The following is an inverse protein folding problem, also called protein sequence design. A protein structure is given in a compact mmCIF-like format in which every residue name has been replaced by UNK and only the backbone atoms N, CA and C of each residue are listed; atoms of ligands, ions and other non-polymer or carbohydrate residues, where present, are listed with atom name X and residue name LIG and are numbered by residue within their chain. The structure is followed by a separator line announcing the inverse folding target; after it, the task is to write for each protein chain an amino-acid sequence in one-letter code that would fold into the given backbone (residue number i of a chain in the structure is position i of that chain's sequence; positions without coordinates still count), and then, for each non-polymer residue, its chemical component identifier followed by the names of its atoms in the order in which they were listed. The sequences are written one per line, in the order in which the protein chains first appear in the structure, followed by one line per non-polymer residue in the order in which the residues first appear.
data_IF_548189115255
#
_entry.id   IF_548189115255
#
_cell.length_a   1.000
_cell.length_b   1.000
_cell.length_c   1.000
_cell.angle_alpha   90.00
_cell.angle_beta   90.00
_cell.angle_gamma   90.00
#
_symmetry.space_group_name_H-M   'P 1'
#
loop_
_entity.id
_entity.type
_entity.pdbx_description
1 polymer ?
#
# COMPACT_ATOMS: atom_id res chain seq x y z
N UNK A 1 33.52 -63.44 -41.98
CA UNK A 1 34.97 -63.28 -41.18
C UNK A 1 34.57 -61.96 -40.31
N UNK A 2 35.09 -61.56 -39.06
CA UNK A 2 34.57 -62.71 -37.97
C UNK A 2 34.27 -61.82 -36.54
N UNK A 3 33.67 -61.85 -35.54
CA UNK A 3 33.45 -61.50 -34.19
C UNK A 3 33.18 -60.21 -33.62
N UNK A 4 32.24 -59.78 -32.30
CA UNK A 4 32.26 -60.82 -31.22
C UNK A 4 32.36 -59.39 -30.71
N UNK A 5 31.32 -58.97 -29.13
CA UNK A 5 30.78 -59.43 -28.20
C UNK A 5 29.33 -59.19 -27.66
N UNK A 6 28.67 -59.41 -27.58
CA UNK A 6 27.43 -59.12 -26.53
C UNK A 6 28.11 -59.06 -24.63
N UNK A 7 26.97 -58.44 -24.09
CA UNK A 7 26.25 -58.19 -22.58
C UNK A 7 26.31 -59.62 -21.82
N UNK A 8 25.77 -59.84 -20.88
CA UNK A 8 24.92 -59.00 -19.88
C UNK A 8 24.91 -59.33 -18.54
N UNK A 9 23.95 -58.64 -17.51
CA UNK A 9 23.67 -58.61 -16.33
C UNK A 9 23.67 -59.97 -15.58
N UNK A 10 23.71 -59.96 -14.51
CA UNK A 10 23.66 -60.86 -13.57
C UNK A 10 23.00 -60.57 -12.01
N UNK A 11 21.79 -60.87 -11.41
CA UNK A 11 22.10 -61.25 -9.90
C UNK A 11 21.23 -62.69 -9.30
N UNK A 12 20.79 -63.28 -8.39
CA UNK A 12 21.77 -62.87 -6.83
C UNK A 12 21.99 -63.98 -6.62
N UNK A 13 22.67 -64.14 -5.14
CA UNK A 13 22.65 -65.49 -4.65
C UNK A 13 23.22 -65.06 -2.60
N UNK A 14 22.27 -66.26 -2.11
CA UNK A 14 22.28 -65.95 -0.23
C UNK A 14 23.05 -66.80 0.44
N UNK A 15 23.74 -66.37 1.36
CA UNK A 15 24.08 -67.47 2.41
C UNK A 15 25.54 -66.90 3.13
N UNK A 16 25.66 -66.70 4.46
CA UNK A 16 25.57 -67.61 6.10
C UNK A 16 25.41 -66.69 6.84
N UNK A 17 24.98 -66.46 7.71
CA UNK A 17 25.18 -66.33 9.28
C UNK A 17 26.64 -66.80 10.03
N UNK A 18 27.02 -66.32 11.05
CA UNK A 18 26.66 -66.11 12.42
C UNK A 18 27.15 -65.29 13.63
N UNK A 19 26.37 -64.40 14.27
CA UNK A 19 26.53 -64.05 15.84
C UNK A 19 27.36 -63.00 16.17
N UNK A 20 26.88 -62.33 17.31
CA UNK A 20 26.77 -61.67 18.37
C UNK A 20 28.38 -60.97 18.63
N UNK A 21 28.12 -59.24 18.74
CA UNK A 21 28.67 -58.97 19.80
C UNK A 21 27.64 -57.68 20.05
N UNK A 22 27.41 -56.88 21.19
CA UNK A 22 27.16 -55.96 21.94
C UNK A 22 26.75 -54.53 21.61
N UNK A 23 25.64 -53.71 21.82
CA UNK A 23 25.68 -52.27 21.44
C UNK A 23 26.77 -51.29 22.17
N UNK A 24 27.57 -50.43 21.08
CA UNK A 24 28.43 -49.60 21.86
C UNK A 24 27.48 -48.12 21.86
N UNK A 25 27.13 -47.62 22.83
CA UNK A 25 26.34 -46.12 22.82
C UNK A 25 27.00 -45.37 21.96
N UNK A 26 25.94 -44.98 21.17
CA UNK A 26 26.52 -43.67 20.73
C UNK A 26 26.79 -42.03 20.86
N UNK A 27 27.87 -41.43 21.47
CA UNK A 27 27.64 -40.16 21.98
C UNK A 27 27.61 -39.42 21.37
N UNK A 28 26.41 -38.84 21.14
CA UNK A 28 25.81 -37.70 19.78
C UNK A 28 26.28 -36.46 21.25
N UNK A 29 26.95 -35.84 20.85
CA UNK A 29 27.41 -34.72 21.62
C UNK A 29 26.69 -33.76 21.12
N UNK A 30 25.52 -32.99 21.52
CA UNK A 30 24.71 -31.94 20.87
C UNK A 30 25.01 -30.66 20.82
N UNK A 31 25.76 -29.93 19.76
CA UNK A 31 26.16 -28.70 19.93
C UNK A 31 24.99 -27.79 19.90
N UNK A 32 25.34 -27.04 21.12
CA UNK A 32 24.29 -25.89 21.30
C UNK A 32 24.77 -24.84 20.39
N UNK A 33 23.81 -24.27 19.31
CA UNK A 33 23.81 -23.23 19.01
C UNK A 33 23.67 -21.88 19.56
N UNK A 34 24.96 -21.33 19.69
CA UNK A 34 25.17 -19.68 20.70
C UNK A 34 24.20 -19.19 20.01
N UNK A 35 23.76 -18.26 21.19
CA UNK A 35 22.49 -17.41 21.09
C UNK A 35 23.44 -16.47 19.93
N UNK A 36 22.63 -16.18 18.64
CA UNK A 36 23.44 -14.82 18.19
C UNK A 36 22.48 -13.73 18.83
N UNK A 37 23.18 -12.85 19.36
CA UNK A 37 22.96 -11.37 19.90
C UNK A 37 21.82 -10.43 19.16
N UNK A 38 20.69 -10.45 19.70
CA UNK A 38 19.44 -9.63 19.26
C UNK A 38 20.21 -8.12 18.43
N UNK A 39 20.18 -8.11 17.31
CA UNK A 39 20.55 -6.49 16.64
C UNK A 39 20.39 -5.89 17.54
N UNK A 40 21.03 -4.94 18.14
CA UNK A 40 20.60 -3.35 18.83
C UNK A 40 19.27 -2.90 18.09
N UNK A 41 18.39 -2.43 18.25
CA UNK A 41 17.12 -1.98 17.89
C UNK A 41 17.93 -0.51 17.24
N UNK A 42 17.55 -0.33 15.43
CA UNK A 42 17.73 0.42 15.19
C UNK A 42 16.74 1.74 15.48
N UNK A 43 17.47 2.87 15.35
CA UNK A 43 17.33 4.28 15.90
C UNK A 43 15.91 4.66 14.94
N UNK A 44 14.44 4.72 15.83
CA UNK A 44 13.15 4.77 14.89
C UNK A 44 13.02 6.01 14.32
N UNK A 45 13.55 6.34 12.83
CA UNK A 45 13.39 7.14 11.91
C UNK A 45 12.64 7.95 12.31
N UNK A 46 12.80 9.12 11.69
CA UNK A 46 11.72 10.15 12.63
C UNK A 46 10.76 9.72 10.98
N UNK A 47 9.79 9.94 11.37
CA UNK A 47 8.45 9.82 9.95
C UNK A 47 8.54 11.38 9.29
N UNK A 48 8.37 11.07 7.98
CA UNK A 48 7.64 12.14 7.07
C UNK A 48 6.47 12.31 7.45
N UNK A 49 6.34 13.74 8.01
CA UNK A 49 4.92 15.02 7.89
C UNK A 49 4.59 14.73 6.63
N UNK A 50 3.52 13.52 6.18
CA UNK A 50 2.41 13.50 4.92
C UNK A 50 1.31 14.37 5.44
N UNK A 51 0.85 15.94 4.63
CA UNK A 51 -0.34 16.13 4.39
C UNK A 51 -1.37 15.49 4.60
N UNK A 52 -2.42 15.62 5.51
CA UNK A 52 -3.72 15.06 5.61
C UNK A 52 -4.60 15.84 4.57
N UNK A 53 -4.93 15.44 4.00
CA UNK A 53 -6.56 15.87 3.07
C UNK A 53 -7.39 16.14 3.81
N UNK A 54 -8.26 17.27 3.99
CA UNK A 54 -9.17 17.87 4.68
C UNK A 54 -10.08 17.93 3.87
N UNK A 55 -11.39 17.76 4.71
CA UNK A 55 -12.38 17.19 4.52
C UNK A 55 -13.05 18.33 2.88
N UNK A 56 -12.58 19.52 3.04
CA UNK A 56 -12.91 20.36 1.76
C UNK A 56 -12.12 20.10 0.57
N UNK A 57 -11.14 19.26 0.40
CA UNK A 57 -10.42 19.04 -0.68
C UNK A 57 -10.18 17.33 -1.07
N UNK A 58 -10.36 17.18 -2.22
CA UNK A 58 -10.31 18.11 -3.10
C UNK A 58 -12.09 18.51 -3.07
N UNK A 59 -12.34 19.94 -4.03
CA UNK A 59 -13.78 20.31 -3.87
C UNK A 59 -15.33 19.40 -4.57
N UNK A 60 -14.15 18.31 -5.60
CA UNK A 60 -14.92 17.33 -6.11
C UNK A 60 -15.49 16.21 -5.50
N UNK A 61 -15.22 15.84 -4.41
CA UNK A 61 -14.53 14.76 -4.11
C UNK A 61 -14.02 13.39 -4.45
N UNK A 62 -13.17 13.66 -5.42
CA UNK A 62 -12.10 12.93 -6.01
C UNK A 62 -10.88 12.72 -6.03
N UNK A 63 -10.82 11.15 -5.63
CA UNK A 63 -9.19 10.77 -4.91
C UNK A 63 -8.63 9.87 -6.28
N UNK A 64 -7.58 10.50 -6.54
CA UNK A 64 -6.32 9.18 -7.51
C UNK A 64 -5.47 8.73 -6.32
N UNK A 65 -5.93 7.07 -6.92
CA UNK A 65 -5.29 6.24 -6.01
C UNK A 65 -4.30 5.12 -7.06
N UNK A 66 -3.37 5.70 -6.92
CA UNK A 66 -2.47 5.41 -7.42
C UNK A 66 -0.69 4.32 -6.74
N UNK A 67 -0.34 3.35 -7.50
CA UNK A 67 0.80 3.00 -6.33
C UNK A 67 2.38 3.58 -6.69
N UNK A 68 3.23 3.42 -5.56
CA UNK A 68 4.14 4.28 -5.17
C UNK A 68 5.45 3.28 -4.54
N UNK A 69 6.57 3.77 -4.09
CA UNK A 69 7.66 3.35 -3.41
C UNK A 69 7.37 3.96 -1.70
N UNK A 70 7.37 2.88 -1.01
CA UNK A 70 6.97 3.16 0.54
C UNK A 70 8.07 4.60 1.46
N UNK A 71 8.91 4.80 0.73
CA UNK A 71 9.41 6.35 0.84
C UNK A 71 10.54 6.12 2.04
N UNK A 72 11.35 4.79 1.82
CA UNK A 72 12.46 4.48 2.67
C UNK A 72 12.19 3.69 3.96
N UNK A 73 12.62 4.17 5.05
CA UNK A 73 12.86 4.47 6.58
C UNK A 73 12.02 5.51 7.30
N UNK A 74 11.88 6.84 6.55
CA UNK A 74 11.45 7.53 7.05
C UNK A 74 9.54 7.44 6.25
N UNK A 75 9.64 6.59 5.31
CA UNK A 75 7.66 6.68 5.09
C UNK A 75 7.49 6.25 5.40
N UNK A 76 6.08 4.98 5.07
CA UNK A 76 5.44 3.61 5.55
C UNK A 76 5.79 3.34 6.68
N UNK A 77 7.19 2.83 6.34
CA UNK A 77 7.47 1.99 8.10
C UNK A 77 7.67 2.88 9.29
N UNK A 78 8.28 4.14 9.00
CA UNK A 78 7.73 5.02 10.45
C UNK A 78 6.38 5.46 10.61
N UNK A 79 6.02 5.95 9.38
CA UNK A 79 4.19 6.33 9.55
C UNK A 79 3.72 5.43 10.35
N UNK A 80 3.76 4.31 9.98
CA UNK A 80 2.47 3.05 10.57
C UNK A 80 3.15 2.33 11.23
N UNK A 81 4.60 1.82 11.62
CA UNK A 81 5.20 0.99 12.51
C UNK A 81 5.24 -0.45 11.37
N UNK A 82 4.62 -0.48 10.48
CA UNK A 82 4.69 -1.73 9.97
C UNK A 82 5.31 -1.47 8.67
N UNK A 83 6.20 -2.71 8.29
CA UNK A 83 6.79 -3.53 7.22
C UNK A 83 5.75 -3.47 6.05
N UNK A 84 5.75 -2.87 4.91
CA UNK A 84 5.46 -3.38 3.67
C UNK A 84 6.07 -4.31 2.51
N UNK A 85 5.15 -4.23 1.27
CA UNK A 85 5.88 -4.76 0.23
C UNK A 85 7.16 -3.95 -0.24
N UNK A 86 7.18 -2.63 0.36
CA UNK A 86 8.01 -2.25 -0.76
C UNK A 86 6.84 -0.96 -1.47
N UNK A 87 5.79 -0.97 -2.01
CA UNK A 87 4.78 -0.30 -2.19
C UNK A 87 4.08 -0.01 -1.58
N UNK A 88 3.09 1.10 -1.65
CA UNK A 88 2.00 1.83 -1.21
C UNK A 88 1.05 2.57 -1.86
N UNK A 89 0.20 2.74 -0.98
CA UNK A 89 -1.12 3.57 -1.94
C UNK A 89 -0.64 5.12 -1.63
N UNK A 90 -0.58 5.45 -3.17
CA UNK A 90 -0.60 7.10 -3.13
C UNK A 90 -1.94 7.84 -3.25
N UNK A 91 -2.01 8.68 -2.59
CA UNK A 91 -3.51 9.59 -3.29
C UNK A 91 -3.15 11.05 -3.40
N UNK A 92 -3.69 11.66 -4.46
CA UNK A 92 -3.35 12.62 -4.81
C UNK A 92 -2.29 12.81 -4.77
N UNK A 93 -1.13 11.63 -4.97
CA UNK A 93 0.42 12.02 -5.06
C UNK A 93 0.86 12.37 -3.81
N UNK A 94 0.36 12.07 -2.98
CA UNK A 94 0.92 11.77 -1.30
C UNK A 94 1.01 10.28 -0.83
N UNK A 95 1.91 10.17 -0.07
CA UNK A 95 2.85 8.47 0.42
C UNK A 95 1.12 8.58 1.69
N UNK A 96 0.44 7.56 1.02
CA UNK A 96 -0.75 7.08 2.20
C UNK A 96 -0.88 8.29 3.31
N UNK A 97 -1.15 9.28 2.17
CA UNK A 97 -2.10 10.34 3.61
C UNK A 97 -3.32 10.15 4.42
N UNK A 98 -3.77 10.48 5.78
CA UNK A 98 -4.84 10.72 6.37
C UNK A 98 -5.54 10.95 5.31
N UNK A 99 -7.04 10.94 5.40
CA UNK A 99 -8.07 11.23 4.25
C UNK A 99 -9.59 11.91 5.34
N UNK A 100 -9.41 13.13 5.27
CA UNK A 100 -10.90 13.60 6.02
C UNK A 100 -12.21 13.31 5.18
N UNK A 101 -12.79 12.69 5.72
CA UNK A 101 -14.56 12.81 4.59
C UNK A 101 -15.56 12.63 5.61
N UNK A 102 -16.86 13.52 4.83
CA UNK A 102 -18.15 13.87 5.51
C UNK A 102 -18.94 12.68 5.31
N UNK A 103 -19.48 12.53 6.76
CA UNK A 103 -21.12 11.23 6.18
C UNK A 103 -21.74 12.05 5.39
N UNK A 104 -22.91 11.39 4.76
CA UNK A 104 -23.69 11.40 3.10
C UNK A 104 -23.00 12.18 2.12
N UNK A 105 -21.59 12.94 2.38
CA UNK A 105 -21.01 12.88 0.99
C UNK A 105 -20.65 12.34 0.40
N UNK A 106 -20.51 12.32 -1.18
CA UNK A 106 -20.12 11.38 -2.12
C UNK A 106 -18.74 11.47 -2.80
N UNK A 107 -17.69 10.82 -2.29
CA UNK A 107 -16.59 10.86 -2.64
C UNK A 107 -16.34 9.21 -3.86
N UNK A 108 -15.46 9.76 -4.70
CA UNK A 108 -15.24 8.77 -5.39
C UNK A 108 -13.63 8.68 -6.16
N UNK A 109 -13.32 7.08 -5.77
CA UNK A 109 -11.84 6.89 -5.66
C UNK A 109 -11.26 6.41 -7.20
N UNK A 110 -10.44 7.07 -7.80
CA UNK A 110 -10.07 6.66 -9.74
C UNK A 110 -8.74 5.88 -9.05
N UNK A 111 -8.87 4.28 -9.45
CA UNK A 111 -7.77 3.33 -8.69
C UNK A 111 -7.77 2.98 -9.87
N UNK A 112 -6.01 2.97 -10.28
CA UNK A 112 -4.67 3.11 -10.88
C UNK A 112 -3.76 1.95 -10.28
N UNK A 113 -4.36 0.82 -9.06
CA UNK A 113 -3.74 -0.22 -8.90
C UNK A 113 -3.28 -1.44 -9.64
N UNK A 114 -3.46 -1.83 -10.85
CA UNK A 114 -3.23 -2.83 -11.73
C UNK A 114 -4.38 -3.94 -11.60
N UNK A 115 -4.48 -4.38 -13.30
CA UNK A 115 -5.92 -5.14 -13.32
C UNK A 115 -5.72 -6.32 -13.41
N UNK A 116 -4.23 -7.19 -13.87
CA UNK A 116 -4.37 -8.46 -13.79
C UNK A 116 -4.03 -9.14 -12.64
N UNK A 117 -4.85 -10.13 -12.58
CA UNK A 117 -4.89 -11.13 -11.39
C UNK A 117 -3.94 -12.49 -11.35
N UNK A 118 -2.83 -12.37 -12.46
CA UNK A 118 -2.16 -13.39 -12.99
C UNK A 118 -0.57 -12.93 -12.82
N UNK A 119 -0.86 -11.34 -12.11
CA UNK A 119 0.35 -10.81 -11.86
C UNK A 119 0.28 -10.12 -10.66
N UNK A 120 0.44 -11.01 -9.17
CA UNK A 120 0.17 -10.38 -8.39
C UNK A 120 0.99 -9.01 -7.22
N UNK A 121 2.38 -9.29 -8.15
CA UNK A 121 3.14 -8.34 -7.80
C UNK A 121 2.47 -6.65 -8.74
N UNK A 122 1.78 -6.44 -9.00
CA UNK A 122 1.20 -5.42 -10.09
C UNK A 122 0.00 -5.52 -9.84
N UNK A 123 -0.64 -6.30 -8.93
CA UNK A 123 -2.38 -5.99 -9.00
C UNK A 123 -2.52 -6.20 -7.59
N UNK A 124 -3.17 -5.17 -7.02
CA UNK A 124 -3.56 -3.79 -6.25
C UNK A 124 -5.25 -3.88 -6.26
N UNK A 125 -5.67 -4.29 -5.87
CA UNK A 125 -7.24 -3.79 -6.09
C UNK A 125 -7.52 -2.97 -4.64
N UNK A 126 -8.44 -1.80 -4.98
CA UNK A 126 -8.57 -1.10 -4.03
C UNK A 126 -9.93 -1.35 -3.20
N UNK A 127 -9.83 -1.16 -1.82
CA UNK A 127 -11.22 -1.28 -1.20
C UNK A 127 -10.87 -0.24 0.32
N UNK A 128 -12.20 0.01 0.69
CA UNK A 128 -12.52 0.40 1.83
C UNK A 128 -13.16 -0.25 3.13
N UNK A 129 -12.45 -0.73 4.00
CA UNK A 129 -12.74 -1.06 5.51
C UNK A 129 -12.52 -1.15 6.65
N UNK A 130 -13.25 -1.15 7.82
CA UNK A 130 -12.58 -0.99 9.42
C UNK A 130 -11.62 -1.89 9.86
N UNK A 131 -10.75 -3.05 8.72
CA UNK A 131 -9.38 -3.30 9.13
C UNK A 131 -8.10 -2.73 9.01
N UNK A 132 -7.30 -2.33 10.05
CA UNK A 132 -5.83 -1.38 9.24
C UNK A 132 -5.39 -2.24 8.69
N UNK A 133 -5.13 -3.40 8.47
CA UNK A 133 -4.15 -4.67 7.84
C UNK A 133 -4.29 -4.64 6.80
N UNK A 134 -5.33 -4.86 5.48
CA UNK A 134 -5.98 -4.83 4.83
C UNK A 134 -5.50 -6.26 3.77
N UNK A 135 -5.67 -6.97 2.49
CA UNK A 135 -5.24 -8.55 2.37
C UNK A 135 -6.44 -9.25 2.87
N UNK A 136 -7.45 -8.83 2.55
CA UNK A 136 -9.04 -9.34 2.68
C UNK A 136 -8.79 -10.99 2.08
N UNK A 137 -8.43 -11.01 0.53
CA UNK A 137 -8.18 -12.27 0.15
C UNK A 137 -7.76 -13.12 1.18
N UNK A 138 -6.83 -12.93 1.61
CA UNK A 138 -6.03 -14.27 1.96
C UNK A 138 -6.06 -14.21 3.79
N UNK A 139 -7.38 -13.55 4.34
CA UNK A 139 -7.68 -13.94 5.58
C UNK A 139 -8.69 -14.91 5.77
N UNK A 140 -8.66 -15.83 7.01
CA UNK A 140 -9.04 -16.56 7.33
C UNK A 140 -10.69 -16.71 7.72
N UNK A 141 -11.56 -17.42 7.94
CA UNK A 141 -13.10 -16.97 8.00
C UNK A 141 -13.26 -16.89 9.50
N UNK A 142 -12.36 -16.96 10.27
CA UNK A 142 -12.70 -16.45 11.84
C UNK A 142 -12.46 -15.04 11.26
N UNK A 143 -11.13 -14.88 10.94
CA UNK A 143 -10.85 -12.62 11.09
C UNK A 143 -11.80 -12.15 9.98
N UNK A 144 -12.09 -12.75 9.01
CA UNK A 144 -13.42 -12.10 7.74
C UNK A 144 -14.59 -11.85 8.92
N UNK A 145 -15.17 -12.79 10.10
CA UNK A 145 -16.38 -12.07 10.34
C UNK A 145 -16.22 -10.65 11.35
N UNK A 146 -15.19 -10.38 11.71
CA UNK A 146 -14.95 -8.91 12.24
C UNK A 146 -15.06 -7.93 11.34
N UNK A 147 -14.36 -8.02 9.87
CA UNK A 147 -14.05 -7.39 8.87
C UNK A 147 -15.81 -7.00 8.19
N UNK A 148 -15.61 -5.45 8.34
CA UNK A 148 -17.12 -4.92 7.49
C UNK A 148 -15.84 -3.93 6.12
N UNK A 149 -16.46 -4.13 4.71
CA UNK A 149 -16.09 -3.87 3.90
C UNK A 149 -17.16 -2.94 2.63
N UNK A 150 -16.84 -1.71 3.12
CA UNK A 150 -17.19 -0.45 2.73
C UNK A 150 -17.66 0.16 1.21
N UNK A 151 -16.41 -0.24 0.49
CA UNK A 151 -16.24 0.33 -1.17
C UNK A 151 -15.38 -0.85 -1.22
N UNK A 152 -15.27 -0.99 -2.99
CA UNK A 152 -14.40 -1.53 -3.23
C UNK A 152 -14.81 -2.47 -3.91
N UNK A 153 -15.52 -3.49 -2.97
CA UNK A 153 -15.58 -4.84 -3.36
C UNK A 153 -17.65 -4.88 -3.41
N UNK A 154 -17.57 -6.29 -4.23
CA UNK A 154 -18.92 -6.54 -4.55
C UNK A 154 -19.30 -8.08 -4.35
N UNK A 155 -20.13 -8.41 -3.27
CA UNK A 155 -20.43 -9.91 -3.54
C UNK A 155 -21.25 -10.53 -4.08
N UNK A 156 -21.20 -11.57 -4.96
CA UNK A 156 -21.66 -12.41 -6.25
C UNK A 156 -22.84 -13.09 -5.00
N UNK A 157 -23.30 -13.97 -6.52
CA UNK A 157 -24.35 -14.23 -5.65
C UNK A 157 -24.30 -15.95 -5.15
N UNK A 158 -22.85 -16.50 -5.61
CA UNK A 158 -22.11 -17.36 -4.47
C UNK A 158 -22.08 -17.32 -3.49
N UNK A 159 -21.94 -15.59 -2.91
CA UNK A 159 -21.43 -15.14 -1.69
C UNK A 159 -19.76 -15.06 -1.73
N UNK A 160 -19.11 -15.38 -2.55
CA UNK A 160 -17.86 -14.68 -3.15
C UNK A 160 -17.32 -13.35 -3.03
N UNK A 161 -16.70 -12.55 -1.99
CA UNK A 161 -15.99 -11.25 -2.00
C UNK A 161 -15.36 -11.03 -3.37
N UNK A 162 -15.81 -10.26 -4.51
CA UNK A 162 -14.89 -9.94 -5.94
C UNK A 162 -14.70 -8.53 -6.02
N UNK A 163 -13.43 -7.97 -6.00
CA UNK A 163 -12.99 -6.86 -5.80
C UNK A 163 -13.22 -6.53 -6.82
N UNK A 164 -13.83 -4.45 -7.03
CA UNK A 164 -14.27 -4.12 -7.99
C UNK A 164 -13.42 -2.55 -8.09
N UNK A 165 -12.57 -2.10 -7.31
CA UNK A 165 -11.46 -1.10 -7.14
C UNK A 165 -10.30 -1.86 -7.71
N UNK A 166 -10.61 -1.88 -9.53
CA UNK A 166 -9.71 -2.60 -10.45
C UNK A 166 -9.51 -1.60 -11.73
N UNK A 167 -8.26 -1.15 -12.18
CA UNK A 167 -7.81 -0.35 -12.67
C UNK A 167 -6.46 -0.37 -13.68
N UNK A 168 -6.35 0.40 -14.57
CA UNK A 168 -5.05 0.07 -15.00
C UNK A 168 -3.82 0.15 -13.70
N UNK A 169 -2.39 -0.16 -13.70
CA UNK A 169 -1.64 0.52 -13.23
C UNK A 169 -0.88 1.82 -13.61
N UNK A 170 -0.57 2.48 -12.30
CA UNK A 170 -0.05 4.08 -12.59
C UNK A 170 1.07 3.85 -11.18
N UNK A 171 2.26 3.67 -11.61
CA UNK A 171 3.34 3.50 -10.30
C UNK A 171 3.99 5.21 -10.59
N UNK A 172 4.44 5.58 -9.70
CA UNK A 172 5.04 6.72 -8.95
C UNK A 172 6.72 5.86 -9.08
N UNK A 173 7.49 6.28 -9.90
CA UNK A 173 8.80 5.78 -10.30
C UNK A 173 10.05 6.53 -10.23
N UNK A 174 10.82 6.84 -8.85
CA UNK A 174 11.61 7.24 -8.62
C UNK A 174 12.87 7.08 -9.76
N UNK A 175 13.86 8.03 -10.07
CA UNK A 175 14.74 8.07 -10.36
C UNK A 175 16.26 6.53 -10.43
N UNK A 176 16.50 6.02 -10.74
CA UNK A 176 17.51 5.27 -10.22
C UNK A 176 19.25 5.57 -10.05
N UNK A 177 19.12 6.72 -10.87
CA UNK A 177 20.32 7.55 -10.96
C UNK A 177 20.25 8.46 -9.78
N UNK A 178 18.62 8.61 -9.11
CA UNK A 178 19.02 9.93 -7.87
C UNK A 178 19.11 9.58 -7.07
N UNK A 179 19.20 10.34 -5.81
CA UNK A 179 19.34 9.66 -4.50
C UNK A 179 17.98 8.74 -3.64
N UNK A 180 18.84 7.84 -2.99
CA UNK A 180 17.59 6.98 -2.50
C UNK A 180 16.63 7.81 -1.63
N UNK A 181 15.65 7.02 -1.24
CA UNK A 181 14.37 7.98 -0.87
C UNK A 181 15.05 8.43 1.17
N UNK A 182 15.93 7.89 1.77
CA UNK A 182 16.49 8.14 3.26
C UNK A 182 17.37 9.47 2.70
N UNK A 183 17.64 9.88 1.60
CA UNK A 183 18.84 11.22 1.42
C UNK A 183 17.45 12.41 1.79
N UNK A 184 16.27 12.07 1.12
CA UNK A 184 15.40 13.30 1.10
C UNK A 184 15.33 13.84 2.59
N UNK A 185 15.36 15.50 2.67
CA UNK A 185 14.94 16.13 3.74
C UNK A 185 13.42 16.01 4.01
N UNK A 186 12.41 15.93 3.47
CA UNK A 186 11.40 16.05 3.57
C UNK A 186 10.86 14.70 2.37
N UNK A 187 9.84 14.32 2.41
CA UNK A 187 8.53 13.94 1.41
C UNK A 187 8.03 14.85 0.33
N UNK A 188 7.74 16.16 0.79
CA UNK A 188 7.45 16.76 -0.56
C UNK A 188 8.89 17.03 -1.47
N UNK A 189 10.09 16.85 -1.15
CA UNK A 189 11.02 16.66 -2.06
C UNK A 189 11.36 15.31 -2.07
N UNK A 190 10.99 14.45 -1.53
CA UNK A 190 11.12 13.55 -2.61
C UNK A 190 10.20 12.98 -3.53
N UNK A 191 8.98 13.82 -3.36
CA UNK A 191 7.67 13.14 -4.26
C UNK A 191 8.11 14.02 -5.72
N UNK A 192 8.62 15.35 -5.28
CA UNK A 192 8.86 15.91 -6.38
C UNK A 192 9.77 15.24 -7.42
N UNK A 193 10.88 13.86 -7.17
CA UNK A 193 12.27 13.30 -7.60
C UNK A 193 10.95 12.45 -7.97
N UNK A 194 9.89 11.94 -8.05
CA UNK A 194 8.95 10.75 -8.75
C UNK A 194 8.53 11.39 -10.09
N UNK A 195 8.39 10.40 -10.63
CA UNK A 195 7.94 10.35 -11.96
C UNK A 195 6.66 9.23 -11.92
N UNK A 196 5.49 9.66 -12.28
CA UNK A 196 3.85 8.82 -12.65
C UNK A 196 4.28 8.21 -14.00
N UNK A 197 4.54 6.94 -13.71
CA UNK A 197 4.38 6.31 -15.30
C UNK A 197 2.82 5.47 -15.16
N UNK A 198 2.40 5.61 -16.28
CA UNK A 198 0.97 4.50 -16.24
C UNK A 198 0.97 3.58 -17.71
N UNK A 199 0.31 2.72 -17.08
CA UNK A 199 0.13 0.94 -18.25
C UNK A 199 -1.17 1.63 -19.42
N UNK A 200 -1.23 1.50 -20.58
CA UNK A 200 -2.53 1.88 -21.01
C UNK A 200 -3.41 0.86 -20.37
N UNK A 201 -4.52 1.64 -20.58
CA UNK A 201 -5.95 1.16 -20.09
C UNK A 201 -6.73 2.09 -19.36
N UNK A 202 -8.35 1.28 -18.83
CA UNK A 202 -9.03 2.70 -18.19
C UNK A 202 -8.52 2.49 -16.55
N UNK A 203 -8.72 3.88 -15.92
CA UNK A 203 -8.59 3.38 -14.36
C UNK A 203 -9.85 2.89 -13.94
N UNK A 204 -10.06 2.27 -12.72
CA UNK A 204 -10.83 1.74 -11.72
C UNK A 204 -11.49 2.70 -10.81
N UNK A 205 -13.00 2.66 -10.79
CA UNK A 205 -13.55 3.72 -10.24
C UNK A 205 -14.43 2.77 -8.72
N UNK A 206 -14.45 3.17 -7.70
CA UNK A 206 -14.60 3.11 -6.51
C UNK A 206 -15.73 4.40 -5.77
N UNK A 207 -17.10 4.42 -6.12
CA UNK A 207 -17.70 5.33 -5.50
C UNK A 207 -18.00 5.40 -3.75
N UNK A 208 -17.92 6.06 -3.12
CA UNK A 208 -18.51 5.64 -1.42
C UNK A 208 -19.01 6.95 -0.80
N UNK A 209 -20.51 6.62 -0.20
CA UNK A 209 -21.02 7.50 0.69
C UNK A 209 -20.85 7.22 2.02
N UNK A 210 -20.08 7.63 3.02
CA UNK A 210 -19.94 6.95 4.32
C UNK A 210 -21.90 7.63 4.80
N UNK A 211 -22.26 6.60 5.79
CA UNK A 211 -22.97 6.84 6.34
C UNK A 211 -22.71 6.75 7.82
N UNK A 212 -24.17 7.29 8.29
CA UNK A 212 -24.21 7.37 10.01
C UNK A 212 -23.77 6.21 10.83
N UNK A 213 -23.98 4.97 9.89
CA UNK A 213 -23.07 3.72 10.77
C UNK A 213 -21.71 3.66 10.84
N UNK A 214 -21.43 4.00 9.42
CA UNK A 214 -20.11 4.13 8.96
C UNK A 214 -18.87 4.43 10.36
N UNK A 215 -17.71 3.61 11.34
CA UNK A 215 -17.10 4.43 12.11
C UNK A 215 -16.25 5.71 11.69
N UNK A 216 -15.94 6.10 12.65
CA UNK A 216 -15.01 7.73 12.78
C UNK A 216 -13.64 7.08 12.13
N UNK A 217 -13.04 6.17 11.78
CA UNK A 217 -11.98 5.91 11.24
C UNK A 217 -12.21 4.43 10.34
N UNK A 218 -12.20 4.51 9.02
CA UNK A 218 -12.10 3.71 8.53
C UNK A 218 -10.34 3.41 7.44
N UNK A 219 -10.37 2.49 6.92
CA UNK A 219 -9.10 2.03 6.26
C UNK A 219 -9.54 1.73 4.36
N UNK A 220 -8.41 2.58 3.45
CA UNK A 220 -8.58 2.28 2.41
C UNK A 220 -7.51 1.65 2.50
N UNK A 221 -7.09 -0.22 1.74
CA UNK A 221 -6.40 -0.90 1.72
C UNK A 221 -6.30 -1.42 0.19
N UNK A 222 -4.98 -2.36 0.15
CA UNK A 222 -5.27 -3.59 -1.13
C UNK A 222 -6.03 -4.82 -0.22
N UNK A 223 -6.83 -5.45 -1.35
CA UNK A 223 -7.26 -6.13 -0.72
C UNK A 223 -6.61 -7.85 -1.30
N UNK A 224 -5.75 -7.96 -1.76
CA UNK A 224 -4.97 -8.75 -2.04
C UNK A 224 -3.49 -8.68 -1.04
N UNK A 225 -3.10 -7.62 -0.96
CA UNK A 225 -1.67 -7.41 0.09
C UNK A 225 -2.20 -6.56 1.15
N UNK A 226 -1.54 -6.98 1.72
CA UNK A 226 -1.33 -6.40 3.51
C UNK A 226 -0.25 -4.62 3.61
N UNK A 227 -0.70 -4.31 4.90
CA UNK A 227 -0.14 -3.07 4.81
C UNK A 227 0.52 -2.39 3.17
N UNK A 228 -0.59 -2.08 2.83
CA UNK A 228 -0.35 -0.93 1.68
C UNK A 228 -0.71 0.44 1.23
N UNK A 229 -2.13 0.78 2.63
CA UNK A 229 -2.92 2.19 2.56
C UNK A 229 -2.90 1.99 3.63
N UNK A 230 -3.67 3.29 4.35
CA UNK A 230 -3.96 4.09 5.50
C UNK A 230 -5.45 4.33 6.02
N UNK A 231 -5.45 5.58 6.63
CA UNK A 231 -6.20 5.96 7.75
C UNK A 231 -7.28 7.16 6.44
N UNK A 232 -8.95 6.98 6.53
CA UNK A 232 -10.28 7.50 6.74
C UNK A 232 -10.37 7.48 8.14
N UNK A 233 -10.19 9.47 8.24
CA UNK A 233 -10.90 9.99 9.33
C UNK A 233 -12.74 10.57 8.48
N UNK A 234 -13.81 10.01 9.31
CA UNK A 234 -15.06 9.88 8.63
C UNK A 234 -15.62 11.32 10.06
N UNK A 235 -16.28 12.15 9.21
CA UNK A 235 -16.67 13.48 10.30
C UNK A 235 -17.76 13.43 10.29
N UNK A 236 -18.57 14.15 10.48
CA UNK A 236 -20.13 14.35 10.47
C UNK A 236 -20.54 15.78 9.82
N UNK A 237 -20.02 16.99 10.49
CA UNK A 237 -19.67 17.81 9.46
C UNK A 237 -17.99 18.33 9.53
N UNK A 238 -18.07 19.43 8.25
CA UNK A 238 -16.49 19.79 7.52
C UNK A 238 -16.41 21.11 8.44
N UNK A 239 -15.14 21.26 9.31
CA UNK A 239 -14.95 22.70 9.76
C UNK A 239 -14.16 23.38 8.28
N UNK A 240 -14.95 24.58 7.83
CA UNK A 240 -14.17 25.00 6.30
C UNK A 240 -13.72 26.17 6.76
N UNK A 241 -14.07 26.98 7.51
CA UNK A 241 -13.36 28.33 8.57
C UNK A 241 -11.46 27.85 8.07
N UNK A 242 -10.98 26.43 7.81
CA UNK A 242 -9.48 26.67 7.43
C UNK A 242 -9.15 26.58 5.90
N UNK A 243 -9.88 26.49 5.02
CA UNK A 243 -10.35 26.92 3.92
C UNK A 243 -10.24 27.93 3.41
N UNK A 244 -11.13 28.74 4.14
CA UNK A 244 -11.27 30.09 3.61
C UNK A 244 -9.83 31.12 4.14
N UNK A 245 -9.37 30.74 5.15
CA UNK A 245 -8.15 31.05 5.47
C UNK A 245 -7.05 30.70 4.31
N UNK A 246 -6.78 29.70 3.71
CA UNK A 246 -5.75 28.83 2.67
C UNK A 246 -6.14 29.59 1.69
N UNK A 247 -7.35 30.23 1.30
CA UNK A 247 -7.40 31.15 -0.44
C UNK A 247 -6.48 32.06 -0.30
N UNK A 248 -5.69 32.57 -0.94
CA UNK A 248 -4.47 33.81 -1.39
C UNK A 248 -5.63 34.56 -2.32
N UNK A 249 -6.17 35.46 -0.94
CA UNK A 249 -7.22 36.31 -2.05
C UNK A 249 -6.32 37.45 -2.56
N UNK A 250 -6.22 37.05 -4.22
CA UNK A 250 -5.24 38.13 -4.75
C UNK A 250 -5.94 39.35 -5.20
N UNK A 251 -5.70 40.33 -3.97
CA UNK A 251 -5.77 41.57 -4.26
C UNK A 251 -4.98 42.50 -5.26
N UNK A 252 -5.75 42.74 -6.44
CA UNK A 252 -5.04 43.33 -7.24
C UNK A 252 -5.22 44.82 -6.79
N UNK A 253 -3.94 45.57 -6.06
CA UNK A 253 -4.25 46.90 -6.22
C UNK A 253 -4.13 47.43 -7.60
N UNK A 254 -4.81 48.31 -7.02
CA UNK A 254 -5.28 49.38 -8.59
C UNK A 254 -3.81 50.63 -8.44
N UNK A 255 -2.99 50.46 -9.64
CA UNK A 255 -1.95 51.74 -9.64
C UNK A 255 -2.32 52.98 -9.48
N UNK A 256 -1.62 53.85 -7.99
CA UNK A 256 -2.39 55.16 -7.59
C UNK A 256 -2.34 56.35 -9.16
N UNK A 257 -1.84 55.69 -10.20
CA UNK A 257 -1.72 56.44 -11.54
C UNK A 257 -2.58 57.02 -12.57
N UNK A 258 -3.92 56.56 -12.06
CA UNK A 258 -5.16 56.64 -12.88
C UNK A 258 -6.42 57.61 -12.30
N UNK A 259 -5.95 58.02 -10.96
CA UNK A 259 -6.37 59.30 -10.17
C UNK A 259 -5.85 60.91 -10.88
N UNK A 260 -6.25 60.91 -11.68
CA UNK A 260 -6.09 62.07 -12.79
C UNK A 260 -7.25 63.33 -12.18
N UNK A 261 -6.89 63.91 -11.24
CA UNK A 261 -7.59 65.17 -10.34
C UNK A 261 -8.38 66.20 -11.47
N UNK A 262 -9.52 66.69 -11.99
CA UNK A 262 -10.18 66.96 -12.33
C UNK A 262 -10.25 68.62 -12.11
N UNK A 263 -8.56 69.06 -12.74
CA UNK A 263 -8.82 70.74 -12.23
C UNK A 263 -9.40 71.47 -12.73
N UNK A 264 -10.64 71.84 -12.24
CA UNK A 264 -11.43 73.01 -11.78
C UNK A 264 -10.75 74.42 -12.08
N UNK A 265 -11.03 74.80 -13.85
CA UNK A 265 -10.90 76.27 -14.06
C UNK A 265 -12.39 76.57 -14.95
#
# INVERSE_FOLDING_TARGET
MPEGDEEPQTQPQLESQPATRSPAEAHTSAIKPNPVPTPKPAPKAVPWEIPGIQCYEPPDGVFYAQMGPTGGKQGYPAITGHVGWGISWYINGLLIPEITVVRGKKYTFVVEGGSDPNVPARYHPFYITNDPVGGYFHKTDVEKKGIEIYAGVRRTRSGEMMPTGIGRLCNWTPDNEGPEADEYPSFGAYQRSLTLVCEEGNPGVVTWIPDKNTPDTVYYQCFTHRHLGWKIRVVDECDSTEAEESRVVESVALPSDLISEESIQ
#
